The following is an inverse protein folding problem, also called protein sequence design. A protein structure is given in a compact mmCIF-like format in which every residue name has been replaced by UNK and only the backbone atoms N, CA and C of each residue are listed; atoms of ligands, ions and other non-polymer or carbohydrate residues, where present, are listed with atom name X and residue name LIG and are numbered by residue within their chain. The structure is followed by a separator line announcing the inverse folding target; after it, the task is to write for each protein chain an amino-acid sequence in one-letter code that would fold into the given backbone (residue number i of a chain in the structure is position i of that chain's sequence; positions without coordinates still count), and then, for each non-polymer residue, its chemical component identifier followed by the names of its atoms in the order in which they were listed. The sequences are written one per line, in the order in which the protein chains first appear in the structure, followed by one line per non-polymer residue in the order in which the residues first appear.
data_IF_340366194523
#
_entry.id   IF_340366194523
#
_cell.length_a   1.000
_cell.length_b   1.000
_cell.length_c   1.000
_cell.angle_alpha   90.00
_cell.angle_beta   90.00
_cell.angle_gamma   90.00
#
_symmetry.space_group_name_H-M   'P 1'
#
loop_
_entity.id
_entity.type
_entity.pdbx_description
1 polymer ?
#
# COMPACT_ATOMS: atom_id res chain seq x y z
N UNK A 1 8.19 23.00 -18.37
CA UNK A 1 9.08 22.40 -17.96
C UNK A 1 8.66 21.07 -17.27
N UNK A 2 9.44 19.89 -18.09
CA UNK A 2 8.84 18.22 -17.74
C UNK A 2 8.33 18.19 -16.48
N UNK A 3 7.40 17.67 -16.23
CA UNK A 3 7.16 17.15 -14.78
C UNK A 3 7.67 15.79 -13.99
N UNK A 4 8.89 16.21 -13.14
CA UNK A 4 9.86 15.59 -12.73
C UNK A 4 9.03 14.66 -11.55
N UNK A 5 7.87 14.44 -11.95
CA UNK A 5 7.52 13.80 -10.26
C UNK A 5 7.35 12.49 -10.73
N UNK A 6 7.02 11.94 -12.26
CA UNK A 6 6.40 10.79 -12.58
C UNK A 6 7.95 9.73 -12.59
N UNK A 7 8.82 10.13 -12.06
CA UNK A 7 10.21 9.42 -12.11
C UNK A 7 10.93 9.42 -11.23
N UNK A 8 10.50 9.18 -9.99
CA UNK A 8 11.11 9.43 -8.46
C UNK A 8 11.33 7.79 -7.71
N UNK A 9 10.48 6.52 -8.21
CA UNK A 9 10.59 5.26 -8.04
C UNK A 9 10.16 3.95 -9.11
N UNK A 10 10.94 3.31 -9.09
CA UNK A 10 10.90 2.25 -9.71
C UNK A 10 10.14 0.79 -8.37
N UNK A 11 9.78 -0.31 -9.65
CA UNK A 11 8.87 -1.15 -8.16
C UNK A 11 9.51 -2.42 -8.44
N UNK A 12 9.92 -3.52 -7.69
CA UNK A 12 10.34 -4.79 -8.15
C UNK A 12 9.84 -5.44 -6.99
N UNK A 13 9.27 -6.58 -7.90
CA UNK A 13 8.95 -7.73 -6.55
C UNK A 13 10.19 -8.26 -6.11
N UNK A 14 9.65 -8.31 -4.57
CA UNK A 14 11.08 -8.97 -3.82
C UNK A 14 10.29 -10.45 -3.39
N UNK A 15 10.61 -11.72 -4.27
CA UNK A 15 9.87 -13.23 -4.12
C UNK A 15 10.05 -13.68 -2.60
N UNK A 16 11.05 -13.02 -1.79
CA UNK A 16 11.33 -13.72 -0.18
C UNK A 16 10.49 -13.30 0.47
N UNK A 17 10.22 -11.71 0.27
CA UNK A 17 9.25 -11.52 0.91
C UNK A 17 7.75 -11.42 0.81
N UNK A 18 7.66 -11.46 -0.52
CA UNK A 18 6.89 -11.62 -1.23
C UNK A 18 5.75 -10.25 -1.31
N UNK A 19 6.54 -9.53 -2.08
CA UNK A 19 6.05 -8.15 -1.59
C UNK A 19 6.79 -7.10 -2.81
N UNK A 20 5.91 -5.49 -3.07
CA UNK A 20 6.45 -5.05 -3.72
C UNK A 20 7.49 -3.54 -3.15
N UNK A 21 8.82 -4.17 -3.60
CA UNK A 21 10.13 -2.97 -2.86
C UNK A 21 10.05 -1.53 -3.30
N UNK A 22 9.58 -0.51 -2.64
CA UNK A 22 10.26 0.50 -3.68
C UNK A 22 11.40 1.27 -3.80
N UNK A 23 11.90 1.59 -4.48
CA UNK A 23 12.86 2.38 -4.79
C UNK A 23 13.45 3.44 -5.17
N UNK A 24 14.18 3.95 -4.76
CA UNK A 24 14.67 5.80 -5.16
C UNK A 24 15.30 4.98 -6.54
N UNK A 25 14.92 6.15 -7.69
CA UNK A 25 15.41 5.63 -8.89
C UNK A 25 16.78 6.31 -9.00
N UNK A 26 17.11 7.28 -8.09
CA UNK A 26 18.44 8.15 -7.96
C UNK A 26 19.72 7.25 -7.33
N UNK A 27 19.29 6.50 -6.27
CA UNK A 27 20.35 6.11 -5.71
C UNK A 27 19.81 4.64 -5.59
N UNK A 28 19.29 3.99 -6.51
CA UNK A 28 18.66 2.51 -6.40
C UNK A 28 18.49 2.08 -4.89
N UNK A 29 18.71 2.32 -4.17
CA UNK A 29 17.97 1.95 -3.03
C UNK A 29 16.46 1.91 -2.52
N UNK A 30 16.35 0.78 -1.22
CA UNK A 30 15.10 0.72 -1.04
C UNK A 30 15.03 1.71 -0.39
N UNK A 31 13.57 2.77 -0.49
CA UNK A 31 12.93 3.57 0.38
C UNK A 31 13.21 3.30 1.85
N UNK A 32 14.07 3.92 2.83
CA UNK A 32 13.83 3.75 3.80
C UNK A 32 12.54 4.59 4.59
N UNK A 33 12.25 3.64 5.41
CA UNK A 33 10.84 3.84 6.37
C UNK A 33 11.18 5.41 6.94
N UNK A 34 12.17 5.65 7.26
CA UNK A 34 12.39 7.15 7.69
C UNK A 34 12.17 8.33 7.14
N UNK A 35 12.37 7.73 5.59
CA UNK A 35 12.14 8.85 4.36
C UNK A 35 11.02 8.75 4.20
N UNK A 36 9.80 7.94 4.68
CA UNK A 36 8.31 8.61 4.92
C UNK A 36 7.85 9.37 5.84
N UNK A 37 7.27 10.53 5.30
CA UNK A 37 6.73 11.59 6.42
C UNK A 37 6.09 10.87 7.38
N UNK A 38 5.01 9.44 6.95
CA UNK A 38 4.16 9.17 7.73
C UNK A 38 4.68 8.27 8.59
N UNK A 39 5.94 7.72 8.77
CA UNK A 39 6.92 6.94 9.71
C UNK A 39 6.20 6.97 10.93
N UNK A 40 6.63 8.74 11.28
CA UNK A 40 6.80 8.46 12.19
C UNK A 40 5.59 8.39 13.62
N UNK A 41 4.51 9.20 12.37
CA UNK A 41 3.19 8.86 13.30
C UNK A 41 2.78 7.33 13.30
N UNK A 42 3.21 7.01 12.23
CA UNK A 42 3.21 5.15 12.03
C UNK A 42 3.09 4.97 13.34
N UNK A 43 4.44 4.60 13.54
CA UNK A 43 5.70 4.49 14.40
C UNK A 43 4.96 5.35 16.22
N UNK A 44 4.50 6.46 16.03
CA UNK A 44 3.94 6.85 17.41
C UNK A 44 2.55 6.09 17.65
N UNK A 45 1.71 5.91 16.81
CA UNK A 45 0.61 5.25 17.23
C UNK A 45 0.18 3.78 17.58
N UNK A 46 1.86 2.87 16.57
CA UNK A 46 2.52 1.75 17.14
C UNK A 46 2.61 1.76 18.73
N UNK A 47 3.44 2.82 19.21
CA UNK A 47 3.92 2.69 20.69
C UNK A 47 2.97 3.08 21.49
N UNK A 48 1.80 3.47 20.86
CA UNK A 48 0.43 3.23 21.86
C UNK A 48 0.27 2.35 22.25
N UNK A 49 -0.36 1.82 23.18
CA UNK A 49 -0.69 0.23 23.54
C UNK A 49 -1.83 -0.65 22.55
N UNK A 50 -1.68 -0.26 21.59
CA UNK A 50 -2.83 -0.79 20.41
C UNK A 50 -1.75 -0.89 18.95
N UNK A 51 -1.52 -2.13 18.45
CA UNK A 51 -1.06 -2.53 17.22
C UNK A 51 -2.08 -2.68 16.49
N UNK A 52 -3.40 -2.83 16.87
CA UNK A 52 -4.42 -3.01 16.81
C UNK A 52 -4.88 -1.47 15.40
N UNK A 53 -4.86 -0.42 16.22
CA UNK A 53 -4.68 0.52 15.29
C UNK A 53 -4.38 1.00 14.14
N UNK A 54 -2.89 0.38 14.21
CA UNK A 54 -1.96 0.71 13.09
C UNK A 54 -2.63 -0.45 11.92
N UNK A 55 -3.30 -2.06 12.42
CA UNK A 55 -3.36 -2.60 11.34
C UNK A 55 -4.97 -2.01 10.81
N UNK A 56 -5.67 -1.27 11.73
CA UNK A 56 -7.12 -0.43 11.10
C UNK A 56 -7.01 0.39 10.39
N UNK A 57 -5.42 1.01 10.10
CA UNK A 57 -5.16 2.24 9.41
C UNK A 57 -4.85 1.56 8.31
N UNK A 58 -4.11 0.56 8.10
CA UNK A 58 -3.87 -0.31 6.56
C UNK A 58 -5.08 -0.54 6.12
N UNK A 59 -5.62 -0.98 6.78
CA UNK A 59 -7.39 -1.64 6.15
C UNK A 59 -8.25 -0.28 5.74
N UNK A 60 -7.85 0.88 6.50
CA UNK A 60 -8.98 1.66 5.58
C UNK A 60 -8.16 2.55 4.65
N UNK A 61 -6.86 2.32 4.47
CA UNK A 61 -6.13 2.77 3.23
C UNK A 61 -6.72 1.81 2.04
N UNK A 62 -6.59 0.69 2.52
CA UNK A 62 -7.39 -0.53 1.74
C UNK A 62 -8.69 0.04 1.11
N UNK A 63 -9.83 0.21 2.14
CA UNK A 63 -11.25 0.87 1.95
C UNK A 63 -11.10 2.02 1.10
N UNK A 64 -9.96 2.92 0.85
CA UNK A 64 -9.87 4.51 0.32
C UNK A 64 -9.59 3.82 -1.05
N UNK A 65 -9.17 2.73 -1.38
CA UNK A 65 -8.92 1.99 -2.78
C UNK A 65 -9.71 1.05 -3.10
N UNK A 66 -11.52 1.17 -2.81
CA UNK A 66 -12.62 0.57 -3.22
C UNK A 66 -12.61 -0.96 -2.92
N UNK A 67 -11.65 -1.36 -1.35
CA UNK A 67 -11.94 -3.00 -1.16
C UNK A 67 -13.11 -3.41 -0.85
N UNK A 68 -14.21 -2.69 -0.34
CA UNK A 68 -15.25 -3.02 -0.27
C UNK A 68 -16.27 -3.65 -1.18
N UNK A 69 -16.13 -3.56 -2.25
CA UNK A 69 -16.93 -3.63 -4.24
C UNK A 69 -16.14 -4.83 -4.38
N UNK A 70 -14.85 -5.23 -4.01
CA UNK A 70 -14.62 -6.61 -4.73
C UNK A 70 -14.68 -7.26 -4.70
N UNK A 71 -14.83 -8.29 -5.76
CA UNK A 71 -15.31 -9.88 -6.04
C UNK A 71 -14.69 -11.09 -5.39
N UNK A 72 -15.23 -11.97 -4.26
CA UNK A 72 -14.14 -12.57 -3.37
C UNK A 72 -13.49 -13.36 -4.36
N UNK A 73 -13.85 -13.82 -5.32
CA UNK A 73 -13.71 -14.48 -6.04
C UNK A 73 -11.87 -14.22 -7.15
N UNK A 74 -11.57 -13.05 -6.82
CA UNK A 74 -10.57 -12.47 -7.77
C UNK A 74 -9.12 -12.33 -6.57
N UNK A 75 -7.68 -12.46 -7.16
CA UNK A 75 -6.92 -11.79 -6.10
C UNK A 75 -7.26 -11.12 -5.41
N UNK A 76 -7.53 -9.68 -5.39
CA UNK A 76 -7.94 -8.88 -4.64
C UNK A 76 -8.77 -8.98 -3.54
N UNK A 77 -10.03 -9.54 -4.06
CA UNK A 77 -11.09 -9.88 -3.03
C UNK A 77 -10.83 -11.00 -2.14
N UNK A 78 -10.10 -11.86 -2.44
CA UNK A 78 -9.00 -13.35 -1.48
C UNK A 78 -8.70 -12.37 -0.51
N UNK A 79 -7.48 -11.37 -1.18
CA UNK A 79 -6.31 -10.45 -0.48
C UNK A 79 -7.64 -9.95 1.07
N UNK A 80 -7.95 -9.03 0.53
CA UNK A 80 -9.15 -8.62 1.37
C UNK A 80 -10.15 -9.21 2.03
N UNK A 81 -10.31 -10.47 2.12
CA UNK A 81 -11.23 -11.22 2.64
C UNK A 81 -10.30 -11.84 4.01
N UNK A 82 -9.02 -12.05 3.41
CA UNK A 82 -7.81 -12.50 4.58
C UNK A 82 -7.69 -11.77 5.61
N UNK A 83 -7.57 -10.02 4.60
CA UNK A 83 -6.91 -9.06 5.70
C UNK A 83 -7.98 -8.52 7.00
N UNK A 84 -9.35 -8.87 6.43
CA UNK A 84 -10.42 -9.23 7.51
C UNK A 84 -10.27 -9.21 8.63
N UNK A 85 -9.47 -10.82 8.63
CA UNK A 85 -9.46 -11.53 9.31
C UNK A 85 -8.20 -11.95 9.78
N UNK A 86 -7.97 -11.64 11.27
CA UNK A 86 -6.30 -11.51 12.24
C UNK A 86 -6.12 -12.81 12.40
N UNK A 87 -5.71 -13.35 11.20
CA UNK A 87 -5.02 -14.54 11.48
C UNK A 87 -4.11 -14.83 10.53
N UNK A 88 -2.46 -14.89 11.38
CA UNK A 88 -1.68 -14.96 10.09
C UNK A 88 -1.50 -15.65 8.97
N UNK A 89 -1.82 -16.98 9.57
CA UNK A 89 -1.85 -18.30 8.77
C UNK A 89 -2.80 -18.41 7.24
N UNK A 90 -3.90 -17.01 7.44
CA UNK A 90 -4.82 -17.03 6.60
C UNK A 90 -3.81 -16.12 5.37
N UNK A 91 -3.19 -15.26 5.93
CA UNK A 91 -2.65 -14.21 4.99
C UNK A 91 -0.99 -14.58 4.25
N UNK A 92 -0.35 -15.75 5.36
CA UNK A 92 0.74 -16.51 4.56
C UNK A 92 0.41 -16.85 3.04
N UNK A 93 -1.11 -17.56 3.56
CA UNK A 93 -1.55 -18.60 2.35
C UNK A 93 -2.40 -17.73 1.21
N UNK A 94 -2.96 -16.52 1.30
CA UNK A 94 -3.08 -16.01 0.57
C UNK A 94 -2.10 -14.98 -0.10
N UNK A 95 -1.25 -14.93 0.18
CA UNK A 95 -0.25 -14.20 -0.27
C UNK A 95 0.67 -15.09 -1.47
N UNK A 96 0.77 -16.62 -0.93
CA UNK A 96 1.45 -17.83 -1.68
C UNK A 96 0.57 -17.56 -2.77
N UNK A 97 -0.87 -17.82 -2.78
CA UNK A 97 -1.85 -18.30 -3.76
C UNK A 97 -1.85 -16.46 -5.27
N UNK A 98 -1.68 -15.28 -4.50
CA UNK A 98 -2.08 -14.17 -5.42
C UNK A 98 -0.38 -14.13 -5.69
N UNK A 99 0.38 -14.66 -5.86
CA UNK A 99 1.66 -13.90 -5.75
C UNK A 99 2.21 -13.65 -7.30
N UNK A 100 1.49 -14.28 -7.92
CA UNK A 100 1.85 -14.19 -9.64
C UNK A 100 1.03 -12.87 -10.14
N UNK A 101 -0.39 -12.89 -9.29
CA UNK A 101 -1.18 -11.58 -9.63
C UNK A 101 -0.35 -10.12 -9.22
N UNK A 102 0.01 -10.29 -7.75
CA UNK A 102 1.01 -9.52 -7.19
C UNK A 102 2.22 -8.86 -8.03
N UNK A 103 3.15 -9.94 -8.69
CA UNK A 103 4.17 -9.97 -9.54
C UNK A 103 3.52 -9.19 -10.73
N UNK A 104 2.62 -9.20 -11.15
CA UNK A 104 2.20 -8.54 -12.69
C UNK A 104 1.75 -7.33 -12.42
N UNK A 105 1.23 -7.25 -11.49
CA UNK A 105 0.73 -6.17 -10.77
C UNK A 105 2.44 -5.02 -10.74
N UNK A 106 3.23 -5.23 -9.97
CA UNK A 106 4.54 -4.49 -9.69
C UNK A 106 4.92 -4.56 -10.82
N UNK A 107 4.95 -5.51 -11.85
CA UNK A 107 6.05 -5.30 -13.30
C UNK A 107 5.45 -4.98 -14.21
N UNK A 108 4.11 -4.53 -14.56
CA UNK A 108 3.27 -4.54 -15.61
C UNK A 108 2.50 -3.31 -15.06
N UNK A 109 1.93 -3.70 -14.37
CA UNK A 109 0.42 -2.81 -13.83
C UNK A 109 1.36 -1.46 -13.06
N UNK A 110 1.98 -1.12 -12.16
CA UNK A 110 2.52 0.01 -11.79
C UNK A 110 3.25 0.92 -12.67
N UNK A 111 3.81 0.29 -13.75
CA UNK A 111 4.70 1.10 -14.38
C UNK A 111 3.78 1.80 -15.72
N UNK A 112 2.42 1.16 -16.08
CA UNK A 112 1.66 1.41 -16.82
C UNK A 112 0.55 2.77 -16.13
N UNK A 113 0.77 2.70 -15.23
CA UNK A 113 0.29 3.53 -13.65
C UNK A 113 -1.87 3.10 -14.07
N UNK A 114 -1.60 1.96 -13.68
CA UNK A 114 -2.83 1.11 -13.47
C UNK A 114 -3.57 1.14 -12.09
N UNK A 115 -4.66 1.71 -12.04
CA UNK A 115 -5.40 2.04 -10.67
C UNK A 115 -5.26 0.53 -10.05
N UNK A 116 -5.57 -0.85 -10.16
CA UNK A 116 -6.52 -1.65 -10.03
C UNK A 116 -4.50 -2.40 -9.26
N UNK A 117 -3.75 -2.52 -10.46
CA UNK A 117 -1.90 -2.83 -9.85
C UNK A 117 -1.97 -2.13 -8.11
N UNK A 118 -2.15 -0.78 -8.00
CA UNK A 118 -2.02 -0.17 -7.09
C UNK A 118 -3.30 -0.69 -6.25
N UNK A 119 -4.44 -0.49 -6.63
CA UNK A 119 -5.44 -1.78 -5.23
C UNK A 119 -5.15 -2.54 -5.02
N UNK A 120 -4.69 -3.71 -6.13
CA UNK A 120 -3.60 -4.77 -5.28
C UNK A 120 -2.28 -4.79 -4.01
N UNK A 121 -1.85 -4.42 -4.59
CA UNK A 121 -0.89 -3.80 -3.86
C UNK A 121 -1.25 -3.21 -2.44
N UNK A 122 -2.21 -2.28 -2.63
CA UNK A 122 -2.48 -2.03 -1.01
C UNK A 122 -3.37 -2.92 -0.26
N UNK A 123 -4.04 -4.30 -0.91
CA UNK A 123 -4.70 -4.91 0.19
C UNK A 123 -3.54 -6.42 -0.18
N UNK A 124 -2.84 -6.42 -0.89
CA UNK A 124 -1.80 -7.30 -0.19
C UNK A 124 -0.65 -6.95 0.79
N UNK A 125 -0.57 -5.40 1.04
CA UNK A 125 0.03 -4.75 2.07
C UNK A 125 -0.23 -4.77 3.54
N UNK A 126 -1.48 -4.77 3.16
CA UNK A 126 -2.71 -5.18 4.56
C UNK A 126 -2.77 -6.73 5.16
N UNK A 127 -2.10 -7.60 4.61
CA UNK A 127 -1.60 -9.14 4.66
C UNK A 127 0.08 -9.26 5.22
N UNK A 128 0.57 -7.63 5.54
CA UNK A 128 1.96 -8.41 5.90
C UNK A 128 2.16 -8.33 7.74
N UNK A 129 2.69 -9.39 7.97
CA UNK A 129 2.95 -10.00 9.67
C UNK A 129 3.20 -8.23 9.99
N UNK A 130 4.05 -7.80 9.82
CA UNK A 130 4.15 -6.78 10.44
C UNK A 130 3.51 -5.51 10.37
N UNK A 131 2.68 -4.81 11.49
CA UNK A 131 1.45 -4.33 11.17
C UNK A 131 2.70 -2.75 11.04
N UNK A 132 3.46 -1.94 11.37
CA UNK A 132 3.82 -0.68 10.71
C UNK A 132 4.21 -0.92 9.68
N UNK A 133 4.79 -1.71 8.89
CA UNK A 133 5.21 -1.98 7.35
C UNK A 133 3.88 -1.97 6.51
N UNK A 134 2.87 -3.01 7.11
CA UNK A 134 1.39 -3.09 6.43
C UNK A 134 1.03 -1.73 6.40
N UNK A 135 0.59 -0.82 7.19
CA UNK A 135 0.75 0.86 7.08
C UNK A 135 1.76 1.12 5.83
N UNK A 136 2.39 1.02 6.37
CA UNK A 136 3.78 2.22 5.37
C UNK A 136 3.05 2.00 3.83
N UNK A 137 3.33 0.45 3.64
CA UNK A 137 3.48 0.28 2.40
C UNK A 137 1.87 0.45 1.71
N UNK A 138 0.32 0.45 2.87
CA UNK A 138 -0.59 0.41 2.25
C UNK A 138 -0.83 1.59 1.74
N UNK A 139 -0.36 2.98 2.88
CA UNK A 139 -0.49 4.68 2.50
C UNK A 139 0.05 4.51 1.26
N UNK A 140 1.35 4.06 0.95
CA UNK A 140 2.54 4.09 -0.35
C UNK A 140 1.54 3.97 -1.71
N UNK A 141 0.65 2.69 -1.35
CA UNK A 141 -0.04 2.12 -2.73
C UNK A 141 -1.44 3.15 -2.89
N UNK A 142 -2.12 2.89 -1.78
CA UNK A 142 -3.36 3.83 -1.80
C UNK A 142 -3.22 5.42 -2.29
N UNK A 143 -1.89 5.71 -2.32
CA UNK A 143 -1.70 6.93 -2.46
C UNK A 143 -1.49 7.09 -4.14
N UNK A 144 -0.23 5.84 -4.43
CA UNK A 144 -0.49 6.01 -5.97
C UNK A 144 -1.75 5.41 -6.91
N UNK A 145 -2.94 4.57 -5.80
CA UNK A 145 -4.30 4.42 -6.89
C UNK A 145 -4.55 5.73 -6.78
N UNK A 146 -4.48 6.58 -6.32
CA UNK A 146 -5.49 7.80 -6.40
C UNK A 146 -4.74 8.41 -7.03
N UNK A 147 -3.41 8.48 -7.54
CA UNK A 147 -2.77 9.21 -8.60
C UNK A 147 -3.28 8.48 -9.68
N UNK A 148 -3.46 7.29 -9.79
CA UNK A 148 -3.69 6.65 -11.22
C UNK A 148 -4.73 6.85 -11.40
N UNK A 149 -6.18 7.25 -10.60
CA UNK A 149 -7.42 7.33 -10.89
C UNK A 149 -7.75 8.53 -11.36
N UNK A 150 -6.62 9.26 -11.04
CA UNK A 150 -6.75 11.01 -11.41
C UNK A 150 -5.91 11.07 -12.63
N UNK A 151 -5.77 10.63 -13.80
CA UNK A 151 -5.00 11.23 -14.86
C UNK A 151 -4.84 12.66 -15.30
N UNK A 152 -5.97 13.53 -14.73
CA UNK A 152 -5.48 14.74 -15.12
C UNK A 152 -5.20 15.76 -14.63
N UNK A 153 -4.85 15.19 -12.57
CA UNK A 153 -4.49 16.40 -11.96
C UNK A 153 -3.64 14.91 -10.58
N UNK A 154 -2.80 14.42 -11.48
CA UNK A 154 -2.36 12.84 -10.61
C UNK A 154 -1.37 13.45 -9.19
N UNK A 155 -0.52 14.61 -9.13
CA UNK A 155 -0.17 15.11 -8.17
C UNK A 155 -1.25 16.15 -6.82
N UNK A 156 -2.25 16.27 -7.64
CA UNK A 156 -3.08 17.03 -6.47
C UNK A 156 -3.65 15.81 -5.72
N UNK A 157 -4.30 14.65 -6.66
CA UNK A 157 -5.18 13.58 -5.89
C UNK A 157 -4.37 12.89 -5.19
N UNK A 158 -2.89 12.73 -5.17
CA UNK A 158 -1.92 12.00 -4.50
C UNK A 158 -1.48 12.94 -3.24
N UNK A 159 -1.66 13.87 -3.16
CA UNK A 159 -1.44 15.02 -2.30
C UNK A 159 -2.30 15.30 -1.04
N UNK A 160 -4.11 14.58 -1.60
CA UNK A 160 -5.40 14.85 -0.68
C UNK A 160 -5.53 13.41 -0.58
N UNK A 161 -5.10 12.50 -1.05
CA UNK A 161 -5.15 11.39 -0.35
C UNK A 161 -3.69 11.19 0.93
N UNK A 162 -2.96 12.01 0.82
CA UNK A 162 -1.51 11.45 1.93
C UNK A 162 -2.31 12.63 3.14
N UNK A 163 -2.84 13.63 2.87
CA UNK A 163 -3.64 15.04 3.81
C UNK A 163 -4.60 13.90 4.59
N UNK A 164 -5.46 13.08 3.46
CA UNK A 164 -6.05 12.30 4.39
C UNK A 164 -5.55 10.92 5.65
N UNK A 165 -4.27 10.52 4.86
CA UNK A 165 -3.83 9.90 5.45
C UNK A 165 -3.15 10.48 7.40
N UNK A 166 -2.39 11.44 7.22
CA UNK A 166 -1.94 12.17 7.70
C UNK A 166 -3.43 12.46 8.97
N UNK A 167 -4.85 12.91 8.79
CA UNK A 167 -5.71 13.03 9.42
C UNK A 167 -6.22 12.06 10.08
N UNK A 168 -6.31 11.07 9.98
CA UNK A 168 -6.83 9.87 10.36
C UNK A 168 -5.33 9.48 11.26
N UNK A 169 -4.49 9.18 11.01
CA UNK A 169 -3.68 8.97 11.84
C UNK A 169 -3.62 9.99 12.85
N UNK A 170 -4.01 11.16 13.21
CA UNK A 170 -4.05 12.34 14.19
C UNK A 170 -4.99 12.18 14.75
N UNK A 171 -6.07 11.89 14.56
CA UNK A 171 -7.81 11.27 14.65
C UNK A 171 -7.59 10.59 15.64
N UNK A 172 -6.48 8.85 15.66
CA UNK A 172 -6.18 7.84 16.15
C UNK A 172 -5.26 7.91 17.36
N UNK A 173 -4.86 9.01 17.61
CA UNK A 173 -4.12 9.27 18.88
C UNK A 173 -4.92 9.40 20.03
#
# INVERSE_FOLDING_TARGET
MSDARVARYYYIFDSRTRRALVLDRTTGEERARSADPRAQLIEHVQAQPSAASVRQFARWCARQAEADELPSHTAAGRLWAAARRNDPSAWQRVRRETADAVMLAVALGLPRSQPDAAQLLTLQACTHADAGQAALDAAHMSERWAEFCAPSDPEAAARVMRTRHVNWLLDSM
#
